data_IF_679280519990
#
_entry.id   IF_679280519990
#
_cell.length_a   1.000
_cell.length_b   1.000
_cell.length_c   1.000
_cell.angle_alpha   90.00
_cell.angle_beta   90.00
_cell.angle_gamma   90.00
#
_symmetry.space_group_name_H-M   'P 1'
#
loop_
_entity.id
_entity.type
_entity.pdbx_description
1 polymer ?
#
# COMPACT_ATOMS: atom_id res chain seq x y z
N UNK A 1 -35.74 0.05 -17.61
CA UNK A 1 -34.28 1.27 -17.97
C UNK A 1 -32.83 1.13 -17.67
N UNK A 2 -32.07 0.26 -18.35
CA UNK A 2 -30.77 0.05 -18.33
C UNK A 2 -29.78 1.27 -18.07
N UNK A 3 -28.56 1.40 -17.38
CA UNK A 3 -28.12 2.82 -17.08
C UNK A 3 -26.52 1.90 -17.40
N UNK A 4 -26.06 2.28 -18.59
CA UNK A 4 -25.02 1.24 -18.96
C UNK A 4 -23.56 2.28 -17.99
N UNK A 5 -22.58 1.76 -17.32
CA UNK A 5 -21.49 1.53 -17.43
C UNK A 5 -20.91 2.06 -18.48
N UNK A 6 -20.97 3.59 -18.84
CA UNK A 6 -19.46 3.75 -19.52
C UNK A 6 -18.34 3.59 -19.81
N UNK A 7 -17.26 2.67 -20.78
CA UNK A 7 -16.20 2.47 -20.76
C UNK A 7 -15.58 4.00 -21.00
N UNK A 8 -14.63 4.63 -19.71
CA UNK A 8 -13.83 5.41 -19.80
C UNK A 8 -12.67 5.07 -20.86
N UNK A 9 -12.79 5.83 -22.29
CA UNK A 9 -11.78 5.54 -23.32
C UNK A 9 -10.53 6.35 -22.88
N UNK A 10 -9.50 5.70 -23.17
CA UNK A 10 -8.44 6.45 -23.45
C UNK A 10 -8.42 7.81 -24.49
N UNK A 11 -8.14 8.60 -23.32
CA UNK A 11 -7.76 10.38 -24.66
C UNK A 11 -6.84 10.03 -25.44
N UNK A 12 -6.55 9.56 -26.30
CA UNK A 12 -5.12 9.63 -27.61
C UNK A 12 -5.31 11.06 -27.68
N UNK A 13 -4.23 12.44 -27.16
CA UNK A 13 -4.35 13.38 -27.56
C UNK A 13 -2.36 12.71 -28.24
N UNK A 14 -2.44 12.35 -29.87
CA UNK A 14 -1.06 12.48 -30.45
C UNK A 14 -0.63 14.04 -30.28
N UNK A 15 0.73 13.94 -30.72
CA UNK A 15 2.19 14.80 -30.90
C UNK A 15 2.99 15.29 -30.15
N UNK A 16 4.10 14.79 -30.01
CA UNK A 16 5.21 15.71 -29.28
C UNK A 16 6.41 14.90 -28.42
N UNK A 17 6.64 13.40 -28.88
CA UNK A 17 7.52 13.05 -27.79
C UNK A 17 9.32 13.15 -28.04
N UNK A 18 9.49 14.26 -27.35
CA UNK A 18 10.89 14.29 -27.37
C UNK A 18 11.92 13.30 -27.18
N UNK A 19 13.04 12.68 -28.12
CA UNK A 19 13.63 11.25 -27.92
C UNK A 19 14.40 11.58 -27.44
N UNK A 20 14.12 11.43 -25.64
CA UNK A 20 15.11 10.98 -24.55
C UNK A 20 14.28 10.83 -22.89
N UNK A 21 13.17 10.59 -22.86
CA UNK A 21 12.49 10.67 -22.16
C UNK A 21 12.72 9.29 -21.34
N UNK A 22 13.01 9.06 -20.06
CA UNK A 22 13.42 8.05 -19.37
C UNK A 22 12.01 7.30 -19.16
N UNK A 23 11.65 5.87 -19.78
CA UNK A 23 10.54 5.50 -19.81
C UNK A 23 9.95 5.51 -18.50
N UNK A 24 9.25 6.20 -17.61
CA UNK A 24 8.83 5.68 -16.26
C UNK A 24 7.68 4.24 -16.52
N UNK A 25 7.61 3.48 -15.25
CA UNK A 25 6.59 2.37 -15.33
C UNK A 25 5.12 3.00 -15.40
N UNK A 26 4.12 2.56 -15.95
CA UNK A 26 2.82 3.07 -15.73
C UNK A 26 2.30 2.51 -14.38
N UNK A 27 1.86 2.89 -13.62
CA UNK A 27 0.75 3.08 -12.25
C UNK A 27 -0.05 2.03 -12.80
N UNK A 28 -0.18 0.21 -12.38
CA UNK A 28 -1.60 -0.51 -12.24
C UNK A 28 -2.16 -0.30 -11.18
N UNK A 29 -3.05 0.00 -10.85
CA UNK A 29 -4.00 0.14 -9.79
C UNK A 29 -4.99 -1.19 -9.57
N UNK A 30 -5.23 -1.87 -8.47
CA UNK A 30 -5.48 -2.83 -8.83
C UNK A 30 -6.52 -2.78 -7.25
N UNK A 31 -7.93 -3.49 -6.86
CA UNK A 31 -8.73 -3.10 -5.44
C UNK A 31 -8.90 -4.53 -5.26
N UNK A 32 -8.65 -4.53 -4.07
CA UNK A 32 -8.47 -6.15 -3.18
C UNK A 32 -9.74 -5.78 -2.14
N UNK A 33 -10.75 -6.13 -2.30
CA UNK A 33 -11.91 -6.40 -1.66
C UNK A 33 -12.21 -7.30 -1.05
N UNK A 34 -11.37 -7.42 0.05
CA UNK A 34 -11.51 -8.46 1.23
C UNK A 34 -11.10 -8.45 2.40
N UNK A 35 -12.01 -8.72 3.30
CA UNK A 35 -11.80 -8.60 5.38
C UNK A 35 -11.82 -10.16 5.86
N UNK A 36 -11.62 -10.95 4.94
CA UNK A 36 -12.20 -12.30 5.37
C UNK A 36 -11.24 -12.54 6.70
N UNK A 37 -9.81 -12.07 6.81
CA UNK A 37 -9.06 -12.41 7.50
C UNK A 37 -8.49 -10.94 8.96
N UNK A 38 -9.60 -10.55 9.10
CA UNK A 38 -9.96 -9.34 10.15
C UNK A 38 -10.07 -9.90 10.98
N UNK A 39 -9.40 -9.38 12.12
CA UNK A 39 -9.73 -10.15 13.69
C UNK A 39 -10.61 -9.48 14.81
N UNK A 40 -11.18 -8.67 14.17
CA UNK A 40 -12.24 -8.10 15.15
C UNK A 40 -13.03 -7.24 14.14
N UNK A 41 -13.41 -5.99 13.32
CA UNK A 41 -14.67 -5.65 12.70
C UNK A 41 -13.55 -5.54 11.09
N UNK A 42 -15.25 -5.98 10.38
CA UNK A 42 -15.42 -6.18 9.23
C UNK A 42 -15.79 -4.82 8.50
N UNK A 43 -15.28 -4.52 7.20
CA UNK A 43 -15.51 -3.08 6.79
C UNK A 43 -14.36 -2.52 5.87
N UNK A 44 -13.28 -3.20 6.02
CA UNK A 44 -12.17 -2.85 5.13
C UNK A 44 -12.35 -3.61 3.85
N UNK A 45 -12.80 -4.38 3.77
CA UNK A 45 -13.79 -5.03 1.93
C UNK A 45 -14.27 -3.79 1.34
N UNK A 46 -14.89 -2.72 1.51
CA UNK A 46 -15.18 -1.57 1.32
C UNK A 46 -14.23 -0.19 0.70
N UNK A 47 -13.18 -0.44 1.88
CA UNK A 47 -11.72 0.32 0.96
C UNK A 47 -11.66 1.33 -0.24
N UNK A 48 -11.42 0.08 -0.84
CA UNK A 48 -11.00 -0.25 -2.36
C UNK A 48 -11.99 0.79 -3.16
N UNK A 49 -13.29 0.87 -3.38
CA UNK A 49 -14.35 1.57 -3.72
C UNK A 49 -14.12 2.93 -3.31
N UNK A 50 -14.02 3.58 -1.65
CA UNK A 50 -14.02 4.22 -0.93
C UNK A 50 -12.90 5.43 -1.05
N UNK A 51 -11.74 4.22 -1.68
CA UNK A 51 -10.69 5.35 -1.67
C UNK A 51 -10.37 6.06 -3.69
N UNK A 52 -10.81 5.52 -4.35
CA UNK A 52 -11.35 5.41 -5.61
C UNK A 52 -12.21 6.47 -5.37
N UNK A 53 -13.22 6.75 -4.67
CA UNK A 53 -14.35 7.81 -4.93
C UNK A 53 -13.65 9.29 -4.17
N UNK A 54 -12.65 8.93 -3.22
CA UNK A 54 -12.03 10.05 -2.94
C UNK A 54 -10.91 10.60 -4.17
N UNK A 55 -10.10 9.58 -4.76
CA UNK A 55 -8.94 10.00 -5.95
C UNK A 55 -9.85 11.16 -6.57
N UNK A 56 -11.35 10.68 -7.11
CA UNK A 56 -11.74 11.14 -8.21
C UNK A 56 -12.93 12.06 -7.58
N UNK A 57 -12.90 12.57 -6.36
CA UNK A 57 -13.74 13.53 -6.40
C UNK A 57 -13.29 14.52 -6.57
N UNK A 58 -14.33 15.84 -6.58
CA UNK A 58 -14.39 16.83 -6.76
C UNK A 58 -14.13 17.94 -5.62
N UNK A 59 -13.69 17.73 -4.51
CA UNK A 59 -12.87 17.85 -3.20
C UNK A 59 -11.65 18.46 -3.79
N UNK A 60 -10.87 17.64 -4.26
CA UNK A 60 -9.06 17.60 -4.36
C UNK A 60 -9.31 17.59 -5.86
N UNK A 61 -7.86 17.61 -6.16
CA UNK A 61 -7.07 17.35 -7.80
C UNK A 61 -5.97 16.50 -7.67
N UNK A 62 -5.91 16.00 -8.96
CA UNK A 62 -5.15 14.87 -9.32
C UNK A 62 -3.61 15.09 -8.94
N UNK A 63 -3.47 16.51 -8.77
CA UNK A 63 -2.00 16.80 -8.54
C UNK A 63 -1.01 16.57 -7.69
N UNK A 64 -0.10 15.62 -7.54
CA UNK A 64 1.21 15.60 -6.45
C UNK A 64 2.11 16.87 -6.15
N UNK A 65 2.73 16.42 -5.02
CA UNK A 65 3.72 17.92 -4.27
C UNK A 65 4.57 17.70 -5.44
N UNK A 66 4.96 17.03 -5.44
CA UNK A 66 6.08 16.88 -7.00
C UNK A 66 5.99 18.17 -7.95
N UNK A 67 4.58 18.27 -8.25
CA UNK A 67 4.01 19.20 -9.48
C UNK A 67 4.01 17.83 -10.56
N UNK A 68 3.89 16.51 -10.69
CA UNK A 68 3.13 16.15 -11.29
C UNK A 68 1.57 15.47 -11.53
N UNK A 69 0.87 15.33 -12.53
CA UNK A 69 -1.05 15.11 -12.29
C UNK A 69 -0.75 14.03 -12.90
N UNK A 70 -1.82 12.84 -12.45
CA UNK A 70 -1.83 11.72 -12.52
C UNK A 70 -3.29 11.76 -14.05
N UNK A 71 -2.79 11.03 -14.93
CA UNK A 71 -3.15 10.93 -16.43
C UNK A 71 -2.66 12.16 -17.30
N UNK A 72 -1.92 13.35 -16.80
CA UNK A 72 -1.38 13.72 -17.84
C UNK A 72 0.30 13.30 -17.64
N UNK A 73 1.01 13.42 -16.46
CA UNK A 73 2.72 13.07 -16.49
C UNK A 73 2.80 11.62 -15.84
N UNK A 74 1.64 11.13 -15.50
CA UNK A 74 1.57 9.81 -14.71
C UNK A 74 0.41 8.95 -14.93
N UNK A 75 1.13 7.98 -16.13
CA UNK A 75 0.16 7.32 -16.63
C UNK A 75 -0.55 5.87 -15.25
N UNK A 76 -1.63 6.09 -15.37
CA UNK A 76 -3.08 5.18 -14.33
C UNK A 76 -4.11 4.50 -14.84
N UNK A 77 -3.89 3.00 -14.61
CA UNK A 77 -4.16 2.32 -15.56
C UNK A 77 -5.16 1.57 -14.48
N UNK A 78 -6.50 2.13 -13.67
CA UNK A 78 -7.25 1.50 -13.02
C UNK A 78 -7.70 -0.50 -13.87
N UNK A 79 -7.31 -1.58 -13.32
CA UNK A 79 -8.12 -2.67 -13.32
C UNK A 79 -9.32 -3.00 -12.86
N UNK A 80 -9.90 -1.85 -12.08
CA UNK A 80 -10.82 -2.23 -11.18
C UNK A 80 -10.28 -3.11 -9.43
N UNK A 81 -11.64 -3.80 -9.77
CA UNK A 81 -11.68 -5.04 -7.81
C UNK A 81 -11.53 -6.17 -8.78
N UNK A 82 -9.95 -7.11 -8.14
CA UNK A 82 -10.54 -8.37 -7.92
C UNK A 82 -11.83 -9.11 -7.55
N UNK A 83 -12.32 -10.18 -8.01
CA UNK A 83 -13.67 -11.04 -8.36
C UNK A 83 -13.03 -11.91 -6.65
N UNK A 84 -12.12 -11.85 -5.65
CA UNK A 84 -12.21 -12.41 -4.47
C UNK A 84 -13.26 -13.23 -3.84
N UNK A 85 -12.88 -14.11 -3.54
CA UNK A 85 -13.95 -15.66 -3.16
C UNK A 85 -14.36 -14.93 -1.57
N UNK A 86 -13.41 -14.54 -0.70
CA UNK A 86 -13.54 -14.14 0.80
C UNK A 86 -14.02 -15.62 1.71
N UNK A 87 -13.58 -16.64 0.79
CA UNK A 87 -13.87 -18.11 1.40
C UNK A 87 -12.56 -18.79 1.30
N UNK A 88 -11.47 -18.63 0.04
CA UNK A 88 -10.95 -19.44 -0.29
C UNK A 88 -9.19 -18.62 0.13
N UNK A 89 -9.01 -18.11 1.08
CA UNK A 89 -7.58 -18.07 1.01
C UNK A 89 -6.47 -18.03 -0.01
N UNK A 90 -6.66 -19.61 -0.07
CA UNK A 90 -5.17 -20.18 -1.40
C UNK A 90 -5.81 -19.83 -2.89
N UNK A 91 -6.89 -19.51 -2.79
CA UNK A 91 -7.60 -19.29 -4.54
C UNK A 91 -7.42 -17.65 -4.54
N UNK A 92 -7.46 -16.91 -3.46
CA UNK A 92 -7.51 -15.30 -3.30
C UNK A 92 -6.33 -15.50 -3.69
N UNK A 93 -4.75 -15.70 -3.18
CA UNK A 93 -3.52 -15.25 -2.96
C UNK A 93 -3.41 -15.68 -4.39
N UNK A 94 -3.57 -16.71 -5.07
CA UNK A 94 -3.40 -16.78 -6.54
C UNK A 94 -3.83 -16.20 -7.77
N UNK A 95 -5.26 -16.00 -7.25
CA UNK A 95 -5.70 -14.85 -8.07
C UNK A 95 -5.03 -13.26 -8.12
N UNK A 96 -4.57 -13.19 -6.71
CA UNK A 96 -3.75 -11.66 -6.56
C UNK A 96 -2.52 -12.18 -7.30
N UNK A 97 -1.61 -13.37 -7.27
CA UNK A 97 -0.53 -13.65 -7.62
C UNK A 97 -0.45 -13.50 -9.19
N UNK A 98 -1.37 -13.98 -10.21
CA UNK A 98 -1.62 -13.90 -11.40
C UNK A 98 -1.87 -12.70 -11.89
N UNK A 99 -2.63 -11.81 -11.31
CA UNK A 99 -2.86 -10.33 -11.75
C UNK A 99 -1.55 -9.91 -11.34
N UNK A 100 -0.86 -9.81 -10.45
CA UNK A 100 0.71 -9.26 -10.20
C UNK A 100 1.77 -9.89 -10.86
N UNK A 101 1.52 -10.54 -11.31
CA UNK A 101 2.68 -11.05 -12.35
C UNK A 101 2.27 -10.69 -14.19
N UNK A 102 0.71 -10.38 -14.33
CA UNK A 102 0.23 -9.80 -15.75
C UNK A 102 0.81 -8.14 -16.02
N UNK A 103 0.33 -7.87 -14.74
CA UNK A 103 0.87 -6.27 -14.76
C UNK A 103 2.33 -6.17 -14.99
N UNK A 104 3.20 -7.18 -14.33
CA UNK A 104 4.59 -7.11 -14.27
C UNK A 104 5.10 -7.12 -15.34
N UNK A 105 4.68 -8.67 -16.03
CA UNK A 105 4.54 -8.97 -17.53
C UNK A 105 4.97 -7.79 -18.24
N UNK A 106 4.38 -7.11 -18.06
CA UNK A 106 3.78 -5.45 -18.77
C UNK A 106 5.14 -4.44 -18.03
N UNK A 107 5.56 -4.78 -17.90
CA UNK A 107 6.36 -3.36 -16.81
C UNK A 107 5.69 -2.93 -16.18
N UNK A 108 4.49 -2.56 -15.98
CA UNK A 108 4.05 -2.04 -14.99
C UNK A 108 4.13 -1.96 -13.85
N UNK A 109 3.81 -0.62 -12.72
CA UNK A 109 3.75 -1.27 -11.29
C UNK A 109 2.86 -1.36 -10.50
N UNK A 110 2.96 -2.31 -10.00
CA UNK A 110 1.51 -2.94 -9.30
C UNK A 110 1.88 -1.13 -8.21
N UNK A 111 -0.11 -1.28 -7.61
CA UNK A 111 -0.13 -0.25 -7.02
C UNK A 111 -1.66 -0.79 -6.24
N UNK A 112 -1.53 -1.67 -4.68
CA UNK A 112 -3.17 -2.44 -4.52
C UNK A 112 -3.45 -1.39 -3.73
N UNK A 113 -4.95 -0.93 -3.67
CA UNK A 113 -5.98 -1.25 -2.33
C UNK A 113 -6.58 -1.77 -1.55
N UNK A 114 -6.16 -1.97 -0.61
CA UNK A 114 -6.73 -3.40 -0.13
C UNK A 114 -7.86 -3.30 0.89
N UNK A 115 -8.36 -4.75 1.17
CA UNK A 115 -9.17 -4.59 2.25
C UNK A 115 -7.93 -4.64 3.45
N UNK A 116 -8.52 -5.84 3.71
CA UNK A 116 -7.33 -6.46 5.44
C UNK A 116 -6.10 -6.05 5.08
N UNK A 117 -4.73 -6.31 6.04
CA UNK A 117 -3.47 -6.36 5.91
C UNK A 117 -3.30 -7.73 5.02
N UNK A 118 -3.98 -8.54 5.68
CA UNK A 118 -3.58 -10.23 4.67
C UNK A 118 -3.67 -10.30 3.26
N UNK A 119 -3.93 -8.89 2.80
CA UNK A 119 -3.54 -9.05 1.34
C UNK A 119 -2.33 -8.70 0.79
N UNK A 120 -1.46 -8.60 2.10
CA UNK A 120 0.21 -7.90 1.40
C UNK A 120 1.07 -9.01 1.12
N UNK A 121 0.42 -9.86 1.65
CA UNK A 121 1.23 -11.37 2.02
C UNK A 121 2.09 -11.70 0.49
N UNK A 122 0.76 -11.94 -0.24
CA UNK A 122 0.29 -12.88 -1.84
C UNK A 122 1.38 -11.55 -2.71
N UNK A 123 0.66 -9.71 -2.69
CA UNK A 123 1.32 -9.43 -2.72
C UNK A 123 2.83 -8.89 -3.17
N UNK A 124 3.46 -9.30 -1.73
CA UNK A 124 4.55 -9.04 -2.12
C UNK A 124 5.49 -10.25 -2.23
N UNK A 125 5.11 -11.40 -1.90
CA UNK A 125 5.54 -12.64 -2.61
C UNK A 125 5.73 -12.62 -3.57
N UNK A 126 4.27 -12.02 -4.83
CA UNK A 126 4.20 -11.90 -6.27
C UNK A 126 5.21 -10.71 -6.76
N UNK A 127 5.38 -10.17 -6.35
CA UNK A 127 6.60 -9.06 -6.76
C UNK A 127 8.23 -9.48 -6.29
N UNK A 128 7.76 -9.68 -5.29
CA UNK A 128 9.45 -10.67 -4.96
C UNK A 128 9.87 -11.95 -6.23
N UNK A 129 8.97 -12.84 -6.36
CA UNK A 129 8.82 -13.19 -7.42
C UNK A 129 9.72 -13.01 -8.65
N UNK A 130 9.76 -11.80 -9.25
CA UNK A 130 9.52 -10.81 -9.78
C UNK A 130 11.14 -10.48 -9.79
N UNK A 131 11.54 -9.82 -8.66
CA UNK A 131 12.57 -9.07 -8.24
C UNK A 131 13.43 -9.18 -7.47
N UNK A 132 13.19 -10.39 -6.58
CA UNK A 132 13.97 -10.78 -6.22
C UNK A 132 13.32 -10.62 -4.08
N UNK A 133 14.31 -10.97 -3.38
CA UNK A 133 13.82 -10.38 -1.64
C UNK A 133 13.39 -9.04 -1.68
N UNK A 134 12.54 -8.68 -1.18
CA UNK A 134 12.67 -6.83 -1.28
C UNK A 134 13.24 -6.02 -0.05
N UNK A 135 13.27 -5.07 -0.20
CA UNK A 135 13.41 -3.85 0.74
C UNK A 135 11.68 -3.63 1.01
N UNK A 136 11.52 -3.89 2.53
CA UNK A 136 10.35 -3.36 2.50
C UNK A 136 10.12 -2.11 3.81
N UNK A 137 9.11 -1.14 3.59
CA UNK A 137 8.93 0.19 4.52
C UNK A 137 7.43 -0.12 4.60
N UNK A 138 7.06 -0.14 6.01
CA UNK A 138 5.93 -0.41 6.53
C UNK A 138 5.40 0.57 7.34
N UNK A 139 4.08 1.00 7.09
CA UNK A 139 3.72 1.96 8.05
C UNK A 139 2.55 0.79 9.26
N UNK A 140 2.27 1.40 10.26
CA UNK A 140 1.48 0.84 11.24
C UNK A 140 1.23 0.99 12.23
N UNK A 141 0.21 0.79 13.17
CA UNK A 141 0.31 0.76 14.43
C UNK A 141 0.65 -0.69 14.89
N UNK A 142 0.72 -1.50 13.87
CA UNK A 142 0.73 -3.41 14.83
C UNK A 142 2.15 -3.66 13.79
N UNK A 143 2.62 -4.50 14.03
CA UNK A 143 3.78 -4.84 13.49
C UNK A 143 3.33 -6.33 12.67
N UNK A 144 2.39 -6.75 13.35
CA UNK A 144 1.54 -7.86 12.09
C UNK A 144 2.27 -9.02 11.74
N UNK A 145 3.47 -9.27 12.98
CA UNK A 145 4.13 -10.54 13.13
C UNK A 145 3.94 -11.60 13.56
N UNK A 146 2.71 -11.61 14.09
CA UNK A 146 2.41 -13.06 14.59
C UNK A 146 2.49 -14.21 13.62
N UNK A 147 3.05 -15.20 13.96
CA UNK A 147 2.78 -16.96 13.79
C UNK A 147 1.32 -17.44 13.09
N UNK A 148 0.53 -17.16 14.47
CA UNK A 148 -0.67 -17.66 14.39
C UNK A 148 -1.64 -16.52 15.29
N UNK A 149 -2.81 -16.08 14.94
CA UNK A 149 -3.23 -15.07 15.40
C UNK A 149 -4.78 -16.22 15.43
N UNK A 150 -5.05 -16.15 16.81
CA UNK A 150 -6.23 -16.96 17.41
C UNK A 150 -6.46 -18.07 16.63
N UNK A 151 -5.70 -18.79 15.76
CA UNK A 151 -5.55 -20.70 14.81
C UNK A 151 -5.67 -19.84 13.80
N UNK A 152 -5.38 -18.54 13.04
CA UNK A 152 -5.42 -18.08 11.78
C UNK A 152 -3.81 -17.35 11.88
N UNK A 153 -3.27 -18.43 10.60
CA UNK A 153 -1.95 -17.54 10.70
C UNK A 153 -1.90 -16.99 9.11
N UNK A 154 -2.69 -16.97 8.54
CA UNK A 154 -3.50 -16.28 7.21
C UNK A 154 -4.16 -14.66 8.24
N UNK A 155 -4.30 -14.65 9.41
CA UNK A 155 -4.92 -13.22 10.13
C UNK A 155 -4.57 -12.09 9.34
N UNK A 156 -5.29 -11.23 9.28
CA UNK A 156 -3.93 -9.74 9.12
C UNK A 156 -3.46 -8.88 9.79
N UNK A 157 -3.07 -9.81 10.83
CA UNK A 157 -1.95 -9.41 12.20
C UNK A 157 -0.79 -10.38 12.07
N UNK A 158 -0.61 -11.18 10.71
CA UNK A 158 0.39 -12.11 10.57
C UNK A 158 1.26 -11.84 9.03
N UNK A 159 0.75 -11.10 8.54
CA UNK A 159 1.32 -10.81 6.82
C UNK A 159 2.86 -10.76 6.62
N UNK A 160 3.54 -9.96 7.80
CA UNK A 160 5.19 -10.08 7.69
C UNK A 160 5.75 -11.49 8.16
N UNK A 161 4.80 -11.84 9.14
CA UNK A 161 5.31 -13.37 9.22
C UNK A 161 5.53 -14.05 8.37
N UNK A 162 4.52 -14.44 7.80
CA UNK A 162 4.45 -15.15 6.52
C UNK A 162 5.28 -14.58 5.08
N UNK A 163 5.65 -13.39 4.92
CA UNK A 163 6.05 -12.57 4.31
C UNK A 163 8.18 -13.05 4.75
N UNK A 164 8.92 -12.67 5.21
CA UNK A 164 9.45 -13.41 6.17
C UNK A 164 9.73 -14.67 6.44
N UNK A 165 8.91 -15.62 6.83
CA UNK A 165 9.60 -16.86 6.50
C UNK A 165 9.51 -17.50 5.08
N UNK A 166 8.62 -16.94 4.25
CA UNK A 166 9.00 -17.34 3.19
C UNK A 166 9.85 -16.55 1.83
N UNK A 167 10.87 -16.11 2.95
CA UNK A 167 12.21 -15.05 2.60
C UNK A 167 11.85 -14.06 1.57
N UNK A 168 10.81 -13.65 1.63
CA UNK A 168 10.32 -12.29 0.07
C UNK A 168 10.97 -11.32 0.54
N UNK A 169 11.46 -11.07 2.10
CA UNK A 169 11.53 -9.68 2.28
C UNK A 169 13.48 -9.67 2.33
N UNK A 170 14.25 -9.16 2.34
CA UNK A 170 15.45 -8.84 2.43
C UNK A 170 16.01 -8.00 3.63
N UNK A 171 14.72 -7.24 3.51
CA UNK A 171 14.82 -5.88 4.68
C UNK A 171 13.23 -5.94 5.47
N UNK A 172 13.02 -5.46 6.49
CA UNK A 172 11.60 -4.85 6.91
C UNK A 172 11.98 -3.88 8.15
N UNK A 173 11.75 -2.76 7.71
CA UNK A 173 11.78 -1.65 8.06
C UNK A 173 9.74 -1.23 8.48
N UNK A 174 9.28 -0.98 10.00
CA UNK A 174 8.21 -0.69 10.47
C UNK A 174 8.57 0.46 11.17
N UNK A 175 7.36 1.51 10.88
CA UNK A 175 7.22 2.51 11.36
C UNK A 175 5.71 2.89 11.95
N UNK A 176 5.72 3.64 12.88
CA UNK A 176 3.98 3.94 13.29
C UNK A 176 4.18 2.87 14.72
N UNK A 177 4.86 1.66 14.66
CA UNK A 177 4.29 0.93 16.01
C UNK A 177 4.54 1.26 17.57
N UNK A 178 3.47 0.86 17.47
CA UNK A 178 3.01 1.12 18.89
C UNK A 178 2.43 0.57 20.27
N UNK A 179 1.81 -0.55 19.55
CA UNK A 179 1.14 -1.80 20.26
C UNK A 179 2.17 -2.72 20.48
N UNK A 180 3.61 -2.80 20.46
CA UNK A 180 4.49 -4.18 20.63
C UNK A 180 4.41 -5.22 21.23
N UNK A 181 3.73 -5.94 21.25
CA UNK A 181 3.64 -6.89 22.98
C UNK A 181 5.07 -7.95 22.65
N UNK A 182 4.76 -8.74 23.86
CA UNK A 182 5.98 -9.76 23.32
C UNK A 182 6.44 -10.66 22.95
N UNK A 183 5.16 -11.25 22.51
CA UNK A 183 5.29 -12.16 21.33
C UNK A 183 5.46 -11.49 19.36
N UNK A 184 5.28 -10.15 19.16
CA UNK A 184 5.96 -9.82 18.06
C UNK A 184 7.00 -9.26 18.37
N UNK A 185 7.65 -8.86 19.42
CA UNK A 185 9.38 -8.69 20.01
C UNK A 185 9.92 -9.77 19.60
N UNK A 186 9.26 -10.78 20.14
CA UNK A 186 10.06 -11.95 19.76
C UNK A 186 10.37 -12.30 18.19
N UNK A 187 9.14 -12.09 17.84
CA UNK A 187 9.30 -12.22 16.13
C UNK A 187 10.42 -11.23 15.32
N UNK A 188 10.08 -10.32 15.69
CA UNK A 188 10.74 -9.14 15.09
C UNK A 188 12.76 -9.39 15.26
N UNK A 189 12.50 -9.87 16.51
CA UNK A 189 14.28 -10.42 16.67
C UNK A 189 14.40 -11.78 16.04
N UNK A 190 14.01 -12.27 15.99
CA UNK A 190 14.07 -13.70 15.05
C UNK A 190 14.33 -13.27 13.98
N UNK A 191 13.12 -12.48 12.76
CA UNK A 191 13.67 -12.11 11.50
C UNK A 191 14.42 -10.98 11.16
N UNK A 192 15.08 -10.39 12.35
CA UNK A 192 15.88 -9.31 12.33
C UNK A 192 15.09 -8.33 11.72
N UNK A 193 13.82 -7.71 12.33
CA UNK A 193 12.93 -6.66 11.64
C UNK A 193 13.66 -5.26 12.18
N UNK A 194 13.51 -4.06 12.13
CA UNK A 194 13.66 -2.71 11.84
C UNK A 194 13.01 -1.99 12.44
N UNK A 195 12.40 -2.16 13.81
CA UNK A 195 11.33 -1.59 14.35
C UNK A 195 11.44 0.28 14.45
N UNK A 196 10.94 1.25 14.03
CA UNK A 196 11.39 2.21 14.64
C UNK A 196 10.29 2.87 15.88
N UNK A 197 10.87 3.14 16.78
CA UNK A 197 9.74 3.34 17.87
C UNK A 197 9.05 5.17 17.61
N UNK A 198 7.62 5.11 18.14
CA UNK A 198 6.91 6.55 17.75
C UNK A 198 7.46 7.24 18.66
N UNK A 199 8.09 6.38 20.08
CA UNK A 199 8.50 7.55 21.10
C UNK A 199 9.84 8.30 20.99
N UNK A 200 9.54 9.56 20.69
CA UNK A 200 10.92 10.63 20.43
C UNK A 200 10.91 9.95 18.50
N UNK A 201 9.90 10.07 17.56
CA UNK A 201 10.38 9.60 16.55
C UNK A 201 10.17 10.79 15.73
N UNK A 202 11.39 10.34 14.15
CA UNK A 202 11.62 11.41 13.69
C UNK A 202 12.12 11.27 12.49
N UNK A 203 11.63 11.74 11.20
CA UNK A 203 11.64 11.06 9.36
C UNK A 203 13.15 10.77 9.57
N UNK A 204 14.46 11.41 9.90
CA UNK A 204 15.28 11.45 10.20
C UNK A 204 15.88 10.22 10.47
N UNK A 205 15.68 9.38 11.21
CA UNK A 205 16.10 8.38 12.03
C UNK A 205 15.77 6.82 10.70
N UNK A 206 14.70 6.91 9.96
CA UNK A 206 14.22 6.23 8.99
C UNK A 206 15.61 5.68 8.12
N UNK A 207 16.45 4.66 8.10
CA UNK A 207 17.12 4.14 6.92
C UNK A 207 16.87 4.68 5.68
N UNK A 208 17.83 4.59 4.95
CA UNK A 208 17.61 5.15 3.72
C UNK A 208 17.69 3.58 3.11
N UNK A 209 16.66 3.09 2.11
CA UNK A 209 16.41 1.79 1.84
C UNK A 209 16.84 1.63 0.37
N UNK A 210 17.71 1.14 -0.57
CA UNK A 210 18.25 1.12 -1.74
C UNK A 210 17.62 -0.12 -2.34
N UNK A 211 17.41 -0.18 -3.64
CA UNK A 211 17.03 -1.22 -4.41
C UNK A 211 15.58 -1.52 -4.39
N UNK A 212 15.27 -2.64 -4.79
CA UNK A 212 13.72 -3.06 -4.97
C UNK A 212 13.04 -2.46 -3.80
N UNK A 213 12.22 -1.63 -3.71
CA UNK A 213 11.15 -0.75 -2.17
C UNK A 213 10.05 -1.81 -2.67
N UNK A 214 9.42 -2.06 -1.95
CA UNK A 214 7.88 -2.56 -1.33
C UNK A 214 7.51 -1.48 -0.54
N UNK A 215 6.22 -0.84 -0.82
CA UNK A 215 5.51 0.15 0.23
C UNK A 215 4.18 -0.26 1.15
N UNK A 216 4.08 -0.48 1.89
CA UNK A 216 3.24 -1.14 2.72
C UNK A 216 2.27 0.40 3.77
N UNK A 217 1.30 0.59 3.42
CA UNK A 217 0.89 1.52 4.26
C UNK A 217 -0.54 0.88 5.28
N UNK A 218 -0.36 0.69 5.69
CA UNK A 218 -1.84 0.73 6.79
C UNK A 218 -1.97 2.16 7.33
N UNK A 219 -3.23 2.40 7.36
CA UNK A 219 -4.09 3.67 7.36
C UNK A 219 -4.12 4.13 8.97
N UNK A 220 -4.07 2.72 9.84
CA UNK A 220 -3.84 2.81 11.04
C UNK A 220 -2.82 3.28 11.87
N UNK A 221 -1.93 3.18 10.96
CA UNK A 221 -0.27 3.60 11.49
C UNK A 221 -0.25 5.25 11.07
N UNK A 222 -1.34 6.08 10.74
CA UNK A 222 -1.34 7.16 11.04
C UNK A 222 -2.42 7.54 12.19
N UNK A 223 -2.16 8.60 12.73
CA UNK A 223 -2.86 8.87 14.06
C UNK A 223 -4.24 8.93 13.81
N UNK A 224 -5.30 8.35 14.66
CA UNK A 224 -6.57 8.81 14.24
C UNK A 224 -7.23 10.38 14.44
N UNK A 225 -6.79 11.34 14.76
CA UNK A 225 -6.86 12.43 14.30
C UNK A 225 -6.96 13.23 13.09
N UNK A 226 -5.98 12.24 12.21
CA UNK A 226 -5.73 12.62 10.85
C UNK A 226 -6.53 11.66 9.83
N UNK A 227 -6.75 9.94 10.04
CA UNK A 227 -7.32 8.74 10.07
C UNK A 227 -7.85 8.35 10.50
N UNK A 228 -9.34 8.47 11.16
CA UNK A 228 -10.35 7.84 12.06
C UNK A 228 -10.57 6.49 11.72
N UNK A 229 -11.08 6.44 10.00
CA UNK A 229 -11.28 5.33 9.43
C UNK A 229 -11.20 4.46 9.40
N UNK A 230 -10.70 3.43 10.23
CA UNK A 230 -9.77 2.01 10.60
C UNK A 230 -10.56 1.17 11.63
N UNK A 231 -10.39 0.00 11.62
CA UNK A 231 -11.12 -1.04 12.64
C UNK A 231 -9.96 -0.94 13.89
N UNK A 232 -8.80 -0.42 13.90
CA UNK A 232 -8.13 -1.01 15.17
C UNK A 232 -7.72 0.36 15.31
N UNK A 233 -8.23 1.90 15.67
CA UNK A 233 -7.50 2.58 15.91
C UNK A 233 -6.48 2.90 16.97
N UNK A 234 -5.34 3.85 17.34
CA UNK A 234 -4.81 3.65 18.01
C UNK A 234 -4.22 5.01 18.02
N UNK A 235 -4.04 5.43 19.57
CA UNK A 235 -3.71 7.19 19.40
C UNK A 235 -1.95 7.25 19.52
N UNK A 236 -1.64 8.17 19.04
CA UNK A 236 -0.08 8.51 19.31
C UNK A 236 0.40 8.36 17.83
N UNK A 237 -0.17 8.37 17.12
CA UNK A 237 0.32 7.79 14.93
C UNK A 237 1.47 8.87 14.50
N UNK A 238 1.81 8.32 13.42
CA UNK A 238 1.89 9.00 12.39
C UNK A 238 1.24 10.24 11.81
N UNK A 239 1.69 11.44 11.54
CA UNK A 239 1.11 12.21 10.39
C UNK A 239 1.30 11.96 9.41
N UNK A 240 0.54 12.58 8.22
CA UNK A 240 0.48 12.36 7.48
C UNK A 240 1.76 12.97 6.52
N UNK A 241 2.12 13.95 7.00
CA UNK A 241 3.59 15.10 6.24
C UNK A 241 4.63 13.64 6.98
N UNK A 242 4.56 13.43 7.92
CA UNK A 242 5.89 12.43 8.48
C UNK A 242 5.70 11.29 7.10
N UNK A 243 4.58 10.82 6.85
CA UNK A 243 4.95 9.86 5.75
C UNK A 243 5.30 10.10 5.13
N UNK A 244 4.92 11.05 4.14
CA UNK A 244 5.69 11.81 3.11
C UNK A 244 7.16 12.30 3.22
N UNK A 245 7.49 12.87 4.36
CA UNK A 245 8.88 13.26 4.98
C UNK A 245 9.74 11.61 4.53
N UNK A 246 9.22 10.68 5.12
CA UNK A 246 9.95 9.51 5.23
C UNK A 246 9.72 8.73 3.50
N UNK A 247 8.80 8.84 2.45
CA UNK A 247 8.55 8.31 1.68
C UNK A 247 9.76 9.46 0.86
N UNK A 248 9.73 10.63 0.67
CA UNK A 248 10.91 11.46 0.11
C UNK A 248 12.06 11.37 0.36
N UNK A 249 12.57 10.91 1.23
CA UNK A 249 13.90 10.35 1.59
C UNK A 249 14.58 9.21 1.40
N UNK A 250 13.77 8.27 0.62
CA UNK A 250 14.01 7.01 -0.06
C UNK A 250 14.88 6.99 -1.01
N UNK A 251 15.51 6.01 -1.30
CA UNK A 251 16.13 6.23 -2.75
C UNK A 251 16.16 4.67 -3.30
N UNK A 252 15.74 4.10 -2.98
CA UNK A 252 15.22 2.39 -3.61
C UNK A 252 14.05 2.61 -4.72
N UNK A 253 14.10 1.63 -5.66
CA UNK A 253 13.12 2.05 -6.87
C UNK A 253 11.91 1.07 -6.25
N UNK A 254 10.83 2.28 -6.38
CA UNK A 254 9.51 1.13 -6.06
C UNK A 254 8.74 0.53 -6.85
N UNK A 255 8.71 -0.93 -6.43
CA UNK A 255 8.02 -1.79 -7.07
C UNK A 255 7.05 -2.98 -7.04
N UNK A 256 6.12 -2.11 -5.97
CA UNK A 256 5.29 -1.98 -5.80
C UNK A 256 4.88 -1.82 -4.25
N UNK A 257 3.17 -1.57 -4.16
CA UNK A 257 2.77 -0.67 -3.08
C UNK A 257 1.44 -1.09 -2.73
N UNK A 258 1.10 -1.06 -1.15
CA UNK A 258 -0.20 -1.45 -0.75
C UNK A 258 -0.72 -0.35 0.12
N UNK A 259 -1.98 0.13 0.24
CA UNK A 259 -3.03 0.87 1.40
C UNK A 259 -3.85 -0.10 1.73
N UNK A 260 -3.92 -0.02 2.83
CA UNK A 260 -4.70 -1.08 3.32
C UNK A 260 -5.83 -0.49 4.79
N UNK A 261 -6.58 -1.49 5.30
CA UNK A 261 -7.67 -1.12 6.70
C UNK A 261 -8.13 0.29 6.69
N UNK A 262 -8.86 0.42 5.53
CA UNK A 262 -9.72 1.85 5.41
C UNK A 262 -11.03 0.74 6.01
N UNK A 263 -11.69 1.71 6.64
CA UNK A 263 -13.15 0.90 6.79
C UNK A 263 -13.63 2.09 7.10
N UNK A 264 -14.57 2.51 5.91
CA UNK A 264 -15.38 3.30 5.38
C UNK A 264 -16.61 3.32 6.28
N UNK A 265 -16.79 2.93 7.51
CA UNK A 265 -18.21 2.60 8.59
C UNK A 265 -17.61 3.53 9.29
N UNK A 266 -16.42 3.58 9.93
CA UNK A 266 -15.62 4.33 10.89
C UNK A 266 -14.95 5.99 10.20
N UNK A 267 -15.26 5.90 8.95
CA UNK A 267 -14.24 7.17 8.24
C UNK A 267 -15.50 8.48 8.55
N UNK A 268 -15.09 9.55 8.83
CA UNK A 268 -15.91 10.21 8.96
C UNK A 268 -15.72 11.49 7.73
N UNK A 269 -16.83 11.78 7.29
CA UNK A 269 -17.00 12.83 5.86
C UNK A 269 -15.77 12.19 4.86
N UNK A 270 -15.31 10.91 5.04
CA UNK A 270 -14.43 10.28 4.21
C UNK A 270 -13.07 11.73 4.04
N UNK A 271 -12.95 11.32 5.35
CA UNK A 271 -11.05 11.97 6.11
C UNK A 271 -10.09 10.96 5.30
N UNK A 272 -10.22 9.41 6.06
CA UNK A 272 -9.65 9.20 5.54
C UNK A 272 -9.11 8.29 4.55
N UNK A 273 -10.40 8.07 3.80
CA UNK A 273 -10.47 7.82 2.07
C UNK A 273 -9.44 8.66 1.31
N UNK A 274 -9.72 9.82 2.03
CA UNK A 274 -8.90 11.49 0.71
C UNK A 274 -7.03 11.44 1.79
N UNK A 275 -7.73 10.91 2.89
CA UNK A 275 -5.70 10.69 3.02
C UNK A 275 -5.25 9.40 2.46
N UNK A 276 -5.95 8.15 2.15
CA UNK A 276 -5.43 7.21 1.36
C UNK A 276 -5.19 7.47 -0.13
N UNK A 277 -6.38 8.86 -0.64
CA UNK A 277 -6.28 9.15 -1.80
C UNK A 277 -4.66 9.62 -2.38
N UNK A 278 -4.39 10.76 -1.18
CA UNK A 278 -3.78 11.31 -1.01
C UNK A 278 -2.15 10.56 -0.89
N UNK A 279 -2.31 9.72 -0.38
CA UNK A 279 -1.20 8.51 -0.18
C UNK A 279 -1.07 7.91 -1.60
N UNK A 280 -1.69 7.57 -2.17
CA UNK A 280 -2.02 6.92 -3.60
C UNK A 280 -1.33 7.99 -4.70
N UNK A 281 -1.90 9.05 -4.46
CA UNK A 281 -1.10 10.07 -5.54
C UNK A 281 0.40 10.36 -5.20
N UNK A 282 1.06 10.37 -4.08
CA UNK A 282 2.17 10.81 -3.55
C UNK A 282 3.00 9.51 -4.04
N UNK A 283 2.55 8.02 -3.94
CA UNK A 283 3.54 6.42 -4.29
C UNK A 283 3.67 6.90 -5.59
N UNK A 284 2.31 7.23 -6.66
CA UNK A 284 2.53 7.16 -7.72
C UNK A 284 3.29 8.10 -8.12
N UNK A 285 3.68 9.60 -7.80
CA UNK A 285 4.91 10.46 -8.30
C UNK A 285 6.21 9.97 -7.75
N UNK A 286 5.97 8.98 -6.25
CA UNK A 286 7.69 8.81 -6.21
C UNK A 286 7.75 7.41 -7.01
N UNK A 287 7.25 7.00 -7.83
CA UNK A 287 7.67 6.19 -8.49
C UNK A 287 8.59 6.61 -9.71
N UNK A 288 8.05 8.00 -10.23
CA UNK A 288 8.45 8.85 -11.38
C UNK A 288 9.61 9.95 -11.22
N UNK A 289 9.80 10.08 -10.18
CA UNK A 289 10.62 11.17 -9.96
C UNK A 289 12.60 10.52 -9.62
N UNK A 290 12.92 10.86 -11.06
CA UNK A 290 14.55 10.47 -11.07
C UNK A 290 15.08 10.86 -9.46
N UNK A 291 15.66 10.22 -9.10
CA UNK A 291 16.54 10.20 -7.64
C UNK A 291 18.03 10.58 -8.18
N UNK A 292 18.43 11.36 -9.03
CA UNK A 292 19.61 12.23 -9.83
C UNK A 292 19.14 13.76 -9.43
N UNK A 293 18.01 13.76 -9.46
CA UNK A 293 18.01 15.75 -9.28
C UNK A 293 17.52 16.16 -8.23
N UNK A 294 17.53 15.58 -7.01
CA UNK A 294 17.77 16.52 -5.84
C UNK A 294 19.43 16.11 -4.87
#
# INVERSE_FOLDING_TARGET
MGGGLEHFTVLDRGEGKSPSAVMHPAIHLIGLPTDQNSSFERGAAKGPAAIRAALWSDRGNISCESGLEIGRDIELVDHGDLPLTDHDCAADDAMIADAIAGIMAQGGLPLALGGDHAVTFPLVAAVAAHHGPLNILHFDAHPDLYDDFEGNPRSHASPFARILEGGHARRLVQLGIRTLNRHCREQAARFGVEIIPMAGFSPAQVPILDGPLYVSIDLDGIDPSEAPGVSHPEPGGLTVREVLAVLARQKGRLVGADIVELNPAHDQNAVTATVAAKLLKELASFSQVNKTDF
#
